data_IF_454704323868
#
_entry.id   IF_454704323868
#
_cell.length_a   1.000
_cell.length_b   1.000
_cell.length_c   1.000
_cell.angle_alpha   90.00
_cell.angle_beta   90.00
_cell.angle_gamma   90.00
#
_symmetry.space_group_name_H-M   'P 1'
#
loop_
_entity.id
_entity.type
_entity.pdbx_description
1 polymer ?
#
# COMPACT_ATOMS: atom_id res chain seq x y z
N UNK A 1 -10.30 -21.31 -3.50
CA UNK A 1 -8.32 -21.13 -3.05
C UNK A 1 -8.18 -22.51 -4.52
N UNK A 2 -7.42 -22.43 -5.04
CA UNK A 2 -6.77 -23.35 -6.47
C UNK A 2 -5.03 -23.54 -6.32
N UNK A 3 -4.48 -24.79 -6.68
CA UNK A 3 -3.26 -24.83 -6.84
C UNK A 3 -2.30 -23.19 -7.49
N UNK A 4 -1.18 -23.19 -6.73
CA UNK A 4 -0.41 -22.16 -6.98
C UNK A 4 -0.13 -22.05 -8.63
N UNK A 5 -0.39 -21.10 -9.59
CA UNK A 5 -0.08 -21.17 -11.47
C UNK A 5 -1.10 -21.79 -11.98
N UNK A 6 -2.61 -22.50 -11.12
CA UNK A 6 -3.70 -23.15 -11.99
C UNK A 6 -4.45 -21.65 -12.92
N UNK A 7 -4.46 -20.53 -12.04
CA UNK A 7 -5.21 -19.59 -12.49
C UNK A 7 -4.66 -18.27 -12.07
N UNK A 8 -5.09 -17.41 -12.94
CA UNK A 8 -4.98 -16.28 -12.39
C UNK A 8 -6.04 -15.49 -11.40
N UNK A 9 -5.72 -14.60 -10.66
CA UNK A 9 -6.73 -13.88 -9.51
C UNK A 9 -5.76 -12.47 -9.12
N UNK A 10 -6.23 -11.44 -8.97
CA UNK A 10 -5.82 -10.13 -8.63
C UNK A 10 -5.28 -10.30 -6.75
N UNK A 11 -4.06 -9.88 -6.37
CA UNK A 11 -4.38 -10.33 -4.88
C UNK A 11 -3.07 -9.21 -4.08
N UNK A 12 -3.98 -8.40 -3.47
CA UNK A 12 -2.91 -6.97 -2.83
C UNK A 12 -2.46 -7.86 -1.84
N UNK A 13 -2.58 -8.99 -1.33
CA UNK A 13 -1.57 -9.60 -0.42
C UNK A 13 -0.10 -9.99 -0.97
N UNK A 14 -0.46 -10.14 -2.06
CA UNK A 14 0.96 -10.78 -2.51
C UNK A 14 1.65 -9.94 -2.95
N UNK A 15 1.79 -8.66 -3.09
CA UNK A 15 2.45 -7.27 -2.93
C UNK A 15 3.13 -7.69 -1.38
N UNK A 16 2.44 -7.63 -0.88
CA UNK A 16 3.24 -7.43 0.74
C UNK A 16 3.94 -8.35 0.87
N UNK A 17 4.04 -10.11 0.43
CA UNK A 17 4.87 -11.15 0.08
C UNK A 17 6.30 -10.87 -0.52
N UNK A 18 5.70 -10.45 -1.50
CA UNK A 18 6.94 -9.66 -2.58
C UNK A 18 7.83 -8.71 -1.66
N UNK A 19 7.25 -7.88 -0.70
CA UNK A 19 8.35 -6.93 -0.20
C UNK A 19 8.77 -7.63 1.02
N UNK A 20 8.29 -8.83 1.50
CA UNK A 20 9.06 -9.58 2.36
C UNK A 20 10.01 -10.36 1.91
N UNK A 21 9.75 -10.64 1.22
CA UNK A 21 10.72 -11.59 0.08
C UNK A 21 12.19 -10.89 -0.10
N UNK A 22 11.83 -9.63 -0.86
CA UNK A 22 12.87 -8.38 -1.33
C UNK A 22 14.08 -8.10 0.59
N UNK A 23 13.16 -8.28 1.48
CA UNK A 23 13.78 -7.52 2.52
C UNK A 23 14.49 -8.27 3.18
N UNK A 24 13.82 -10.14 2.95
CA UNK A 24 14.83 -11.44 2.94
C UNK A 24 16.25 -11.34 2.28
N UNK A 25 16.09 -11.14 1.42
CA UNK A 25 16.88 -11.30 0.15
C UNK A 25 18.29 -10.50 0.32
N UNK A 26 17.62 -9.16 0.28
CA UNK A 26 18.22 -8.00 0.40
C UNK A 26 19.09 -7.66 2.19
N UNK A 27 18.88 -8.27 2.98
CA UNK A 27 19.11 -7.75 4.34
C UNK A 27 18.67 -6.04 4.94
N UNK A 28 17.98 -5.90 3.87
CA UNK A 28 17.65 -4.33 3.82
C UNK A 28 16.59 -4.12 3.91
N UNK A 29 16.00 -2.91 4.94
CA UNK A 29 14.11 -2.30 4.61
C UNK A 29 13.92 -1.99 3.68
N UNK A 30 12.64 -3.11 3.04
CA UNK A 30 11.80 -2.54 1.67
C UNK A 30 12.27 -1.12 1.29
N UNK A 31 11.76 -0.14 2.23
CA UNK A 31 11.52 1.23 2.09
C UNK A 31 12.71 1.72 1.52
N UNK A 32 14.30 1.27 1.84
CA UNK A 32 15.67 1.95 1.67
C UNK A 32 15.61 1.54 0.43
N UNK A 33 15.34 0.00 0.23
CA UNK A 33 15.48 -0.47 -1.45
C UNK A 33 14.76 -0.01 -2.75
N UNK A 34 13.12 0.55 -2.31
CA UNK A 34 12.38 1.15 -3.35
C UNK A 34 12.78 2.66 -3.42
N UNK A 35 12.92 3.14 -1.79
CA UNK A 35 13.38 4.64 -2.35
C UNK A 35 14.97 5.00 -3.13
N UNK A 36 15.81 4.07 -3.33
CA UNK A 36 17.06 3.92 -3.83
C UNK A 36 17.08 3.52 -5.64
N UNK A 37 16.12 2.60 -5.67
CA UNK A 37 15.69 1.93 -6.59
C UNK A 37 15.39 2.43 -7.69
N UNK A 38 14.00 3.17 -6.76
CA UNK A 38 12.70 3.54 -7.75
C UNK A 38 12.64 4.88 -7.62
N UNK A 39 12.27 5.46 -6.17
CA UNK A 39 11.83 6.94 -6.17
C UNK A 39 12.66 8.00 -6.20
N UNK A 40 13.92 7.71 -6.31
CA UNK A 40 14.89 8.78 -6.93
C UNK A 40 15.20 9.43 -7.52
N UNK A 41 14.60 8.59 -8.78
CA UNK A 41 14.23 8.83 -9.82
C UNK A 41 13.22 9.53 -9.86
N UNK A 42 12.22 9.74 -9.47
CA UNK A 42 11.01 10.60 -9.81
C UNK A 42 10.68 11.41 -8.93
N UNK A 43 11.03 12.41 -8.68
CA UNK A 43 10.16 13.36 -7.85
C UNK A 43 9.31 13.73 -8.14
N UNK A 44 8.27 13.93 -6.75
CA UNK A 44 7.25 14.48 -6.68
C UNK A 44 5.48 13.19 -6.96
N UNK A 45 5.91 12.33 -7.51
CA UNK A 45 4.79 11.33 -7.56
C UNK A 45 4.33 11.05 -6.42
N UNK A 46 4.86 11.03 -5.44
CA UNK A 46 4.11 10.76 -3.65
C UNK A 46 4.59 12.02 -2.88
N UNK A 47 3.58 12.58 -2.08
CA UNK A 47 4.03 13.30 -0.82
C UNK A 47 5.40 13.12 -0.21
N UNK A 48 5.63 14.10 0.13
CA UNK A 48 6.93 14.45 0.51
C UNK A 48 6.89 13.28 2.05
N UNK A 49 7.93 12.29 2.13
CA UNK A 49 7.96 11.07 3.25
C UNK A 49 7.29 10.10 2.44
N UNK A 50 6.21 9.63 1.95
CA UNK A 50 6.06 8.74 1.44
C UNK A 50 6.87 7.83 0.53
N UNK A 51 6.81 6.44 1.12
CA UNK A 51 7.88 5.94 0.41
C UNK A 51 6.60 4.61 -0.24
N UNK A 52 7.16 4.45 -1.78
CA UNK A 52 6.21 3.40 -2.36
C UNK A 52 7.28 2.64 -3.16
N UNK A 53 6.68 1.44 -3.30
CA UNK A 53 7.14 0.68 -4.77
C UNK A 53 6.85 -0.54 -4.57
N UNK A 54 6.43 -1.47 -5.90
CA UNK A 54 5.88 -2.35 -6.08
C UNK A 54 4.39 -2.65 -5.40
N UNK A 55 3.76 -1.49 -5.58
CA UNK A 55 2.47 -1.51 -4.80
C UNK A 55 2.05 -1.09 -3.54
N UNK A 56 3.24 -1.22 -3.02
CA UNK A 56 3.58 -1.22 -1.08
C UNK A 56 3.80 -0.15 -1.16
N UNK A 57 3.25 0.69 -0.04
CA UNK A 57 3.23 2.23 0.46
C UNK A 57 3.38 2.31 1.88
N UNK A 58 4.54 3.09 2.80
CA UNK A 58 4.06 3.35 4.09
C UNK A 58 3.37 4.81 4.17
N UNK A 59 1.97 5.17 5.20
CA UNK A 59 1.63 5.89 5.43
C UNK A 59 1.62 6.02 6.73
N UNK A 60 1.67 7.24 7.37
CA UNK A 60 1.81 7.80 8.80
C UNK A 60 -0.14 8.39 9.43
N UNK A 61 -0.19 7.07 10.03
CA UNK A 61 -1.29 7.05 10.76
C UNK A 61 -1.46 7.51 11.91
N UNK A 62 -2.38 8.56 12.52
CA UNK A 62 -2.45 9.02 13.55
C UNK A 62 -1.79 8.12 15.22
N UNK A 63 -1.75 6.72 14.66
CA UNK A 63 -1.79 5.94 16.19
C UNK A 63 -0.17 5.07 15.86
N UNK A 64 0.55 5.49 14.38
CA UNK A 64 2.07 5.30 14.20
C UNK A 64 1.97 5.03 12.83
N UNK A 65 2.96 5.24 12.09
CA UNK A 65 3.09 4.37 10.26
C UNK A 65 2.54 2.84 10.23
N UNK A 66 1.71 2.82 8.98
CA UNK A 66 1.24 1.72 8.78
C UNK A 66 1.04 1.39 7.30
N UNK A 67 1.52 -0.21 7.22
CA UNK A 67 1.85 -0.90 5.75
C UNK A 67 0.91 -0.82 4.80
N UNK A 68 0.80 -0.01 3.42
CA UNK A 68 -0.60 0.05 3.32
C UNK A 68 -0.38 -0.49 1.55
N UNK A 69 -1.31 -0.98 1.02
CA UNK A 69 -1.49 -1.30 -0.66
C UNK A 69 -2.85 -0.72 -0.95
N UNK A 70 -2.74 0.21 -2.33
CA UNK A 70 -3.78 0.51 -2.49
C UNK A 70 -4.16 0.31 -3.88
N UNK A 71 -5.67 -0.36 -4.59
CA UNK A 71 -6.15 -1.14 -5.55
C UNK A 71 -7.26 -0.03 -6.07
N UNK A 72 -7.04 0.02 -7.25
CA UNK A 72 -8.00 0.40 -7.91
C UNK A 72 -8.19 0.47 -9.42
N UNK A 73 -9.73 0.46 -10.32
CA UNK A 73 -9.69 0.25 -11.20
C UNK A 73 -10.58 1.27 -12.06
N UNK A 74 -10.96 2.43 -13.48
CA UNK A 74 -11.13 3.49 -13.53
C UNK A 74 -12.60 3.41 -12.98
N UNK A 75 -13.23 3.85 -12.33
CA UNK A 75 -14.22 4.04 -11.25
C UNK A 75 -14.73 3.08 -9.79
N UNK A 76 -13.19 3.05 -9.39
CA UNK A 76 -13.47 2.32 -7.78
C UNK A 76 -12.19 1.98 -7.18
N UNK A 77 -11.89 2.76 -6.07
CA UNK A 77 -10.80 2.72 -5.69
C UNK A 77 -10.77 1.71 -4.31
N UNK A 78 -10.13 1.08 -3.52
CA UNK A 78 -9.88 0.46 -2.09
C UNK A 78 -8.96 0.90 -1.80
N UNK A 79 -8.90 1.01 -0.09
CA UNK A 79 -7.56 1.37 0.52
C UNK A 79 -7.72 -0.25 1.43
N UNK A 80 -6.99 -1.24 1.97
CA UNK A 80 -6.69 -1.99 2.97
C UNK A 80 -5.24 -1.74 4.17
N UNK A 81 -5.48 -2.17 4.96
CA UNK A 81 -4.25 -1.81 6.07
C UNK A 81 -4.90 -2.93 7.46
N UNK A 82 -3.52 -2.77 7.90
CA UNK A 82 -3.39 -3.23 9.22
C UNK A 82 -2.97 -2.23 10.52
N UNK A 83 -3.41 -1.84 11.25
CA UNK A 83 -2.57 -1.28 12.66
C UNK A 83 -3.45 -1.66 13.80
N UNK A 84 -3.11 -2.90 14.70
CA UNK A 84 -3.94 -3.56 15.36
C UNK A 84 -5.17 -3.64 15.01
N UNK A 85 -5.70 -2.94 14.21
CA UNK A 85 -7.33 -3.67 13.64
C UNK A 85 -6.80 -3.17 12.35
N UNK A 86 -7.87 -4.00 11.75
CA UNK A 86 -8.21 -3.79 10.34
C UNK A 86 -8.71 -3.71 9.68
N UNK A 87 -8.52 -2.85 8.81
CA UNK A 87 -10.34 -2.06 7.95
C UNK A 87 -9.74 -2.00 6.83
N UNK A 88 -10.87 -1.87 5.81
CA UNK A 88 -10.82 -1.58 4.03
C UNK A 88 -11.85 -0.76 3.60
N UNK A 89 -11.29 0.33 3.16
CA UNK A 89 -12.20 1.52 2.84
C UNK A 89 -12.61 1.26 0.89
N UNK A 90 -13.60 1.28 0.85
CA UNK A 90 -14.07 1.52 -0.55
C UNK A 90 -14.70 2.16 -0.96
N UNK A 91 -14.48 2.33 -2.15
CA UNK A 91 -15.27 4.17 -2.96
C UNK A 91 -15.49 4.17 -4.17
N UNK A 92 -16.81 4.33 -4.71
CA UNK A 92 -17.28 4.23 -5.73
C UNK A 92 -16.64 5.71 -6.65
N UNK A 93 -16.46 5.79 -8.17
CA UNK A 93 -15.92 6.49 -8.71
C UNK A 93 -14.12 6.70 -8.38
N UNK A 94 -13.86 7.54 -9.47
CA UNK A 94 -11.98 7.83 -9.24
C UNK A 94 -12.13 9.50 -8.55
N UNK A 95 -12.04 9.38 -7.63
CA UNK A 95 -11.80 10.52 -6.59
C UNK A 95 -10.81 11.14 -7.29
N UNK A 96 -10.86 12.89 -7.27
CA UNK A 96 -10.23 13.30 -7.70
C UNK A 96 -8.93 13.95 -6.37
N UNK A 97 -9.03 13.50 -5.50
CA UNK A 97 -8.38 13.45 -4.71
C UNK A 97 -8.89 12.28 -3.38
N UNK A 98 -7.20 11.54 -2.68
CA UNK A 98 -7.20 10.30 -2.19
C UNK A 98 -8.17 10.58 -0.41
N UNK A 99 -7.62 11.96 -0.40
CA UNK A 99 -7.18 12.17 1.10
C UNK A 99 -8.23 11.94 2.32
N UNK A 100 -9.31 12.16 1.78
CA UNK A 100 -10.80 11.90 2.39
C UNK A 100 -10.85 10.18 2.91
N UNK A 101 -10.30 9.37 1.53
CA UNK A 101 -10.24 8.01 1.72
C UNK A 101 -9.37 7.61 2.86
N UNK A 102 -7.98 8.20 2.93
CA UNK A 102 -7.12 8.20 3.92
C UNK A 102 -7.51 8.55 5.18
N UNK A 103 -7.89 10.05 5.01
CA UNK A 103 -8.81 10.02 6.62
C UNK A 103 -9.68 8.79 7.50
N UNK A 104 -10.83 8.28 6.13
CA UNK A 104 -12.03 7.25 6.43
C UNK A 104 -10.62 6.13 7.34
N UNK A 105 -9.59 5.95 6.46
CA UNK A 105 -9.12 4.73 6.86
C UNK A 105 -8.43 4.84 8.38
N UNK A 106 -7.72 6.14 8.57
CA UNK A 106 -7.38 6.68 9.92
C UNK A 106 -8.34 6.15 11.17
N UNK A 107 -9.50 6.97 10.59
CA UNK A 107 -10.27 6.94 12.04
C UNK A 107 -10.87 5.49 11.95
N UNK A 108 -10.92 4.72 11.46
CA UNK A 108 -10.63 3.31 11.19
C UNK A 108 -10.44 2.36 12.08
N UNK A 109 -9.02 2.93 11.43
CA UNK A 109 -7.87 2.00 12.58
C UNK A 109 -7.35 2.44 14.08
N UNK A 110 -7.43 3.71 13.85
CA UNK A 110 -6.86 4.38 14.88
C UNK A 110 -8.04 5.12 16.10
N UNK A 111 -8.99 4.94 15.95
CA UNK A 111 -9.59 5.77 16.86
C UNK A 111 -9.68 4.50 18.46
#
# INVERSE_FOLDING_TARGET
TGEPGARWAYSNTNYLVAGMIIEKVTGRDFRAVTEDGVQKGLPGTYPKGSRYGLGVYTYPLSCGPAWMHDGGLPGVRVLSDRAGRAATVYVTGTPKDDRRLFAALDAALCR
#
